data_IF_437209943258
#
_entry.id   IF_437209943258
#
_cell.length_a   1.000
_cell.length_b   1.000
_cell.length_c   1.000
_cell.angle_alpha   90.00
_cell.angle_beta   90.00
_cell.angle_gamma   90.00
#
_symmetry.space_group_name_H-M   'P 1'
#
loop_
_entity.id
_entity.type
_entity.pdbx_description
1 polymer ?
#
# COMPACT_ATOMS: atom_id res chain seq x y z
N UNK A 1 -0.60 7.51 20.00
CA UNK A 1 0.94 7.40 19.86
C UNK A 1 1.35 5.80 20.01
N UNK A 2 1.94 5.02 19.19
CA UNK A 2 2.41 3.57 19.36
C UNK A 2 4.04 3.22 19.11
N UNK A 3 4.64 2.82 19.81
CA UNK A 3 6.15 2.21 19.56
C UNK A 3 5.73 1.39 18.36
N UNK A 4 6.44 1.27 17.49
CA UNK A 4 6.50 0.60 15.96
C UNK A 4 7.51 -0.34 16.26
N UNK A 5 7.22 -1.74 15.53
CA UNK A 5 8.40 -2.46 15.63
C UNK A 5 9.60 -2.03 14.94
N UNK A 6 9.62 -1.21 13.55
CA UNK A 6 10.15 -0.66 13.08
C UNK A 6 11.32 0.12 13.96
N UNK A 7 10.65 0.87 14.86
CA UNK A 7 11.28 1.75 15.47
C UNK A 7 12.20 0.95 17.03
N UNK A 8 11.22 0.15 17.24
CA UNK A 8 12.13 -1.07 18.56
C UNK A 8 13.19 -1.64 17.44
N UNK A 9 13.54 -1.91 16.43
CA UNK A 9 14.71 -2.51 15.88
C UNK A 9 15.21 -1.57 15.60
N UNK A 10 15.32 -0.41 15.48
CA UNK A 10 16.03 0.78 15.21
C UNK A 10 16.97 0.99 16.09
N UNK A 11 16.25 1.31 17.29
CA UNK A 11 16.51 1.54 18.90
C UNK A 11 17.59 0.14 19.32
N UNK A 12 17.14 -1.30 18.98
CA UNK A 12 18.37 -2.13 19.08
C UNK A 12 19.41 -1.87 18.72
N UNK A 13 19.54 -1.93 17.44
CA UNK A 13 20.38 -1.57 16.51
C UNK A 13 21.77 -0.27 16.59
N UNK A 14 21.07 0.70 17.57
CA UNK A 14 21.62 1.83 18.26
C UNK A 14 22.51 1.76 19.52
N UNK A 15 22.04 0.21 20.01
CA UNK A 15 22.70 -0.04 21.37
C UNK A 15 24.16 -0.81 20.99
N UNK A 16 24.32 -1.31 22.10
CA UNK A 16 26.08 -2.15 22.10
C UNK A 16 25.45 -3.56 22.98
N UNK A 17 24.51 -4.06 22.69
CA UNK A 17 24.26 -5.45 22.77
C UNK A 17 24.56 -6.40 22.24
N UNK A 18 24.17 -7.83 22.55
CA UNK A 18 24.98 -8.67 21.51
C UNK A 18 23.77 -9.06 20.42
N UNK A 19 22.55 -8.62 20.92
CA UNK A 19 21.71 -8.57 19.62
C UNK A 19 21.88 -7.78 18.57
N UNK A 20 22.48 -6.45 19.04
CA UNK A 20 22.89 -5.15 18.04
C UNK A 20 24.14 -5.27 17.37
N UNK A 21 25.08 -6.52 18.30
CA UNK A 21 26.54 -7.06 17.62
C UNK A 21 26.20 -7.69 16.14
N UNK A 22 25.22 -8.94 16.43
CA UNK A 22 24.40 -9.78 15.54
C UNK A 22 24.05 -9.04 14.20
N UNK A 23 22.95 -7.73 14.63
CA UNK A 23 22.31 -7.25 13.78
C UNK A 23 23.31 -6.44 12.68
N UNK A 24 24.57 -5.77 13.09
CA UNK A 24 25.76 -5.21 12.24
C UNK A 24 26.53 -6.09 11.43
N UNK A 25 26.92 -7.19 12.07
CA UNK A 25 27.11 -8.49 11.88
C UNK A 25 26.36 -8.83 10.35
N UNK A 26 25.07 -8.51 10.38
CA UNK A 26 24.30 -8.83 9.12
C UNK A 26 23.95 -7.40 8.25
N UNK A 27 24.59 -6.64 8.23
CA UNK A 27 24.67 -4.94 7.70
C UNK A 27 23.17 -4.15 8.31
N UNK A 28 22.49 -4.82 9.37
CA UNK A 28 20.92 -4.09 10.10
C UNK A 28 21.49 -3.18 10.60
N UNK A 29 22.06 -2.10 10.47
CA UNK A 29 22.72 -0.94 11.00
C UNK A 29 21.70 0.16 11.69
N UNK A 30 21.29 0.83 12.24
CA UNK A 30 20.34 1.96 12.41
C UNK A 30 20.28 2.51 11.60
N UNK A 31 21.13 3.08 10.59
CA UNK A 31 21.08 3.98 9.03
C UNK A 31 20.48 3.11 7.96
N UNK A 32 20.78 2.25 8.13
CA UNK A 32 20.32 1.08 6.99
C UNK A 32 18.39 0.81 7.08
N UNK A 33 18.34 0.76 8.67
CA UNK A 33 16.84 0.09 9.41
C UNK A 33 15.90 1.50 8.96
N UNK A 34 16.73 2.45 9.34
CA UNK A 34 15.98 4.11 9.29
C UNK A 34 16.15 4.60 7.44
N UNK A 35 16.56 3.93 6.74
CA UNK A 35 16.34 4.36 5.29
C UNK A 35 15.36 3.42 4.97
N UNK A 36 14.88 2.05 5.20
CA UNK A 36 14.16 1.32 5.24
C UNK A 36 12.87 1.53 5.36
N UNK A 37 12.66 2.55 6.42
CA UNK A 37 10.80 3.08 6.44
C UNK A 37 10.07 3.49 5.79
N UNK A 38 10.98 4.35 4.58
CA UNK A 38 10.14 4.70 3.77
C UNK A 38 9.50 3.76 3.28
N UNK A 39 10.81 2.92 2.24
CA UNK A 39 10.38 1.84 1.66
C UNK A 39 8.72 0.81 2.33
N UNK A 40 9.03 0.64 3.82
CA UNK A 40 8.28 -0.27 4.15
C UNK A 40 6.79 0.25 4.38
N UNK A 41 7.07 1.51 4.85
CA UNK A 41 5.77 2.00 5.25
C UNK A 41 5.13 3.71 5.14
N UNK A 42 6.13 4.07 4.20
CA UNK A 42 6.02 5.39 3.78
C UNK A 42 5.78 6.17 4.91
N UNK A 43 5.32 7.66 4.14
CA UNK A 43 4.68 8.92 5.14
C UNK A 43 3.76 8.47 6.38
N UNK A 44 3.01 7.74 6.63
CA UNK A 44 2.07 6.97 7.51
C UNK A 44 2.55 7.56 8.72
N UNK A 45 1.87 7.73 10.02
CA UNK A 45 2.28 7.87 11.66
C UNK A 45 1.62 6.60 11.71
N UNK A 46 2.00 5.99 13.00
CA UNK A 46 1.67 4.85 13.24
C UNK A 46 0.77 5.31 14.51
N UNK A 47 -1.01 5.47 14.76
CA UNK A 47 -2.02 5.93 15.23
C UNK A 47 -2.28 4.82 16.16
N UNK A 48 -2.65 3.62 15.66
CA UNK A 48 -2.80 2.06 16.08
C UNK A 48 -2.13 1.13 16.91
N UNK A 49 -2.69 -0.11 17.16
CA UNK A 49 -1.75 -0.88 18.19
C UNK A 49 -1.52 -1.73 16.92
N UNK A 50 -2.22 -2.33 16.03
CA UNK A 50 -2.24 -3.24 14.90
C UNK A 50 -1.79 -2.23 13.54
N UNK A 51 -1.17 -1.86 13.17
CA UNK A 51 -0.88 -0.85 12.07
C UNK A 51 -0.54 -1.88 10.90
N UNK A 52 -0.26 -2.80 10.51
CA UNK A 52 0.16 -4.11 9.66
C UNK A 52 -0.51 -4.35 9.04
N UNK A 53 -1.67 -4.69 9.98
CA UNK A 53 -3.31 -5.06 9.68
C UNK A 53 -3.81 -3.99 8.83
N UNK A 54 -3.49 -2.78 8.55
CA UNK A 54 -3.55 -1.61 8.04
C UNK A 54 -2.79 -1.18 6.43
N UNK A 55 -1.82 -1.71 6.51
CA UNK A 55 -0.95 -1.69 5.48
C UNK A 55 -0.94 -2.59 4.42
N UNK A 56 -1.23 -3.85 4.30
CA UNK A 56 -2.12 -4.90 3.43
C UNK A 56 -3.72 -4.68 3.16
N UNK A 57 -4.15 -3.95 3.52
CA UNK A 57 -5.51 -4.21 3.54
C UNK A 57 -6.17 -4.06 2.06
N UNK A 58 -5.68 -3.39 1.33
CA UNK A 58 -5.44 -3.33 -0.15
C UNK A 58 -5.30 -4.66 -0.71
N UNK A 59 -4.11 -5.73 -0.27
CA UNK A 59 -3.73 -6.83 -0.56
C UNK A 59 -4.70 -7.71 -0.22
N UNK A 60 -5.55 -7.76 1.01
CA UNK A 60 -6.00 -8.63 1.55
C UNK A 60 -7.59 -8.72 1.11
N UNK A 61 -8.27 -7.45 1.10
CA UNK A 61 -9.65 -7.29 1.05
C UNK A 61 -9.66 -6.67 -0.37
N UNK A 62 -8.69 -6.74 -1.08
CA UNK A 62 -9.16 -6.00 -2.56
C UNK A 62 -7.98 -6.71 -3.87
N UNK A 63 -8.86 -6.05 -5.10
CA UNK A 63 -8.17 -7.12 -6.07
C UNK A 63 -7.62 -5.53 -7.31
N UNK A 64 -6.49 -5.99 -7.67
CA UNK A 64 -5.92 -4.65 -8.01
C UNK A 64 -5.81 -5.19 -9.82
N UNK A 65 -6.93 -4.38 -10.47
CA UNK A 65 -7.53 -4.81 -11.52
C UNK A 65 -6.43 -4.51 -12.63
N UNK A 66 -5.75 -3.26 -12.36
CA UNK A 66 -4.40 -2.40 -12.87
C UNK A 66 -3.63 -3.34 -13.41
N UNK A 67 -3.19 -3.87 -12.61
CA UNK A 67 -2.04 -4.82 -12.50
C UNK A 67 -2.15 -6.03 -13.46
N UNK A 68 -3.48 -6.10 -13.29
CA UNK A 68 -4.24 -7.84 -14.03
C UNK A 68 -4.14 -7.23 -15.29
N UNK A 69 -4.69 -6.22 -15.65
CA UNK A 69 -4.73 -5.32 -17.11
C UNK A 69 -3.46 -5.36 -17.65
N UNK A 70 -1.96 -5.17 -16.88
CA UNK A 70 -1.19 -4.92 -17.58
C UNK A 70 -0.36 -6.72 -18.01
N UNK A 71 -0.89 -7.24 -17.10
CA UNK A 71 -0.51 -8.82 -17.24
C UNK A 71 -1.23 -9.53 -18.50
N UNK A 72 -2.32 -8.56 -19.06
CA UNK A 72 -3.30 -9.59 -20.01
C UNK A 72 -4.22 -10.39 -19.28
N UNK A 73 -4.43 -10.39 -18.22
CA UNK A 73 -5.55 -11.26 -17.56
C UNK A 73 -6.70 -10.47 -17.20
N UNK A 74 -6.85 -9.40 -18.43
CA UNK A 74 -8.14 -9.20 -18.22
C UNK A 74 -8.90 -8.66 -19.92
N UNK A 75 -10.02 -9.77 -20.43
CA UNK A 75 -10.22 -9.93 -21.77
C UNK A 75 -10.59 -8.11 -22.05
N UNK A 76 -10.35 -7.86 -23.36
CA UNK A 76 -11.03 -6.49 -24.15
C UNK A 76 -12.17 -6.33 -23.83
N UNK A 77 -12.91 -5.14 -23.24
CA UNK A 77 -14.39 -5.09 -23.13
C UNK A 77 -14.78 -4.85 -24.63
N UNK A 78 -15.84 -5.56 -24.79
CA UNK A 78 -16.36 -4.75 -26.58
C UNK A 78 -17.63 -4.23 -26.01
N UNK A 79 -18.07 -2.93 -26.61
CA UNK A 79 -18.99 -2.26 -26.73
C UNK A 79 -19.59 -1.59 -25.50
N UNK A 80 -18.26 -1.03 -24.86
CA UNK A 80 -18.73 -0.60 -23.59
C UNK A 80 -17.95 0.90 -23.80
N UNK A 81 -17.61 1.43 -25.03
CA UNK A 81 -16.64 2.48 -25.15
C UNK A 81 -17.91 3.69 -24.37
N UNK A 82 -18.59 3.98 -24.42
CA UNK A 82 -19.26 5.22 -23.93
C UNK A 82 -19.85 5.57 -22.62
N UNK A 83 -19.52 4.23 -22.01
CA UNK A 83 -20.01 3.79 -20.45
C UNK A 83 -18.27 3.90 -19.63
N UNK A 84 -17.64 3.55 -20.24
CA UNK A 84 -15.77 3.47 -20.07
C UNK A 84 -15.50 5.79 -20.48
N UNK A 85 -16.06 5.71 -20.85
CA UNK A 85 -15.64 7.48 -21.60
C UNK A 85 -16.13 8.28 -20.66
N UNK A 86 -17.40 7.55 -20.09
CA UNK A 86 -18.26 8.73 -19.12
C UNK A 86 -17.54 8.72 -17.30
N UNK A 87 -17.38 6.94 -17.43
CA UNK A 87 -16.56 7.00 -15.94
C UNK A 87 -15.61 7.35 -15.81
N UNK A 88 -14.24 7.77 -16.87
CA UNK A 88 -13.65 8.86 -17.59
C UNK A 88 -13.45 10.22 -16.76
N UNK A 89 -14.82 10.85 -17.70
CA UNK A 89 -14.96 11.96 -17.50
C UNK A 89 -15.02 12.21 -16.34
N UNK A 90 -16.46 11.22 -15.51
CA UNK A 90 -16.88 11.83 -14.30
C UNK A 90 -15.59 11.66 -13.15
N UNK A 91 -14.72 10.82 -13.61
CA UNK A 91 -13.12 10.69 -12.35
C UNK A 91 -12.74 12.22 -13.02
N UNK A 92 -12.63 12.44 -14.11
CA UNK A 92 -11.55 13.76 -14.18
C UNK A 92 -12.15 15.02 -13.59
N UNK A 93 -13.99 14.83 -12.74
CA UNK A 93 -13.95 16.10 -12.01
C UNK A 93 -13.13 16.62 -10.92
N UNK A 94 -13.67 17.91 -10.95
CA UNK A 94 -12.98 18.44 -9.69
C UNK A 94 -13.76 18.01 -8.22
N UNK A 95 -15.14 18.15 -8.82
CA UNK A 95 -16.67 17.99 -7.52
C UNK A 95 -17.00 16.97 -8.17
N UNK A 96 -17.72 15.74 -7.33
CA UNK A 96 -18.52 14.90 -7.79
C UNK A 96 -18.05 13.87 -8.68
N UNK A 97 -16.74 13.46 -8.45
CA UNK A 97 -15.90 12.49 -9.22
C UNK A 97 -16.07 10.86 -8.65
N UNK A 98 -17.01 11.03 -7.95
CA UNK A 98 -17.26 9.67 -7.63
C UNK A 98 -18.50 8.63 -8.98
N UNK A 99 -17.57 8.14 -9.98
CA UNK A 99 -18.92 7.31 -10.66
C UNK A 99 -19.55 6.55 -9.83
N UNK A 100 -21.05 6.46 -10.00
CA UNK A 100 -22.03 5.26 -9.74
C UNK A 100 -22.68 4.85 -11.25
N UNK A 101 -22.09 3.92 -11.14
CA UNK A 101 -22.61 2.99 -12.21
C UNK A 101 -24.04 2.42 -11.88
N UNK A 102 -25.01 2.38 -12.87
CA UNK A 102 -27.05 1.98 -12.30
C UNK A 102 -27.10 1.03 -13.52
N UNK A 103 -26.96 -0.06 -13.24
CA UNK A 103 -27.43 -1.27 -14.32
C UNK A 103 -27.72 -2.66 -13.39
N UNK A 104 -28.95 -3.29 -14.12
CA UNK A 104 -28.58 -4.90 -13.79
C UNK A 104 -27.79 -5.68 -13.27
N UNK A 105 -27.27 -6.10 -12.41
CA UNK A 105 -26.40 -6.90 -12.46
C UNK A 105 -25.82 -8.21 -12.95
N UNK A 106 -24.79 -8.41 -13.96
CA UNK A 106 -24.64 -9.65 -14.98
C UNK A 106 -24.48 -8.67 -15.91
N UNK A 107 -25.13 -7.35 -16.53
CA UNK A 107 -24.36 -6.30 -17.49
C UNK A 107 -23.50 -5.98 -17.35
#
# INVERSE_FOLDING_TARGET
TYVSTEVLLAGIAKGNSDAAKAMHEAGATFEAIRGAFESVRGNRKVTTEEPEGQFQALEKYSTDLTARAREGKIDPVIGRDQEIRRVVQVLSRRTKNNPVLIVEPGV
#
